data_IF_629442265636
#
_entry.id   IF_629442265636
#
_cell.length_a   1.000
_cell.length_b   1.000
_cell.length_c   1.000
_cell.angle_alpha   90.00
_cell.angle_beta   90.00
_cell.angle_gamma   90.00
#
_symmetry.space_group_name_H-M   'P 1'
#
loop_
_entity.id
_entity.type
_entity.pdbx_description
1 polymer ?
#
# COMPACT_ATOMS: atom_id res chain seq x y z
N UNK A 1 3.88 -2.92 -20.38
CA UNK A 1 4.93 -2.21 -19.00
C UNK A 1 5.27 -3.16 -18.54
N UNK A 2 4.65 -4.62 -18.10
CA UNK A 2 5.62 -5.66 -17.74
C UNK A 2 6.40 -6.11 -17.60
N UNK A 3 6.47 -6.07 -18.89
CA UNK A 3 7.93 -6.63 -19.78
C UNK A 3 9.04 -5.08 -19.11
N UNK A 4 8.58 -3.90 -19.06
CA UNK A 4 9.46 -2.82 -18.22
C UNK A 4 9.85 -3.02 -17.39
N UNK A 5 9.50 -4.13 -16.37
CA UNK A 5 9.60 -4.28 -15.25
C UNK A 5 10.72 -5.68 -15.11
N UNK A 6 11.53 -6.19 -15.88
CA UNK A 6 11.85 -7.63 -16.37
C UNK A 6 13.43 -6.93 -15.77
N UNK A 7 13.99 -7.88 -14.86
CA UNK A 7 15.46 -8.04 -14.10
C UNK A 7 16.14 -9.22 -14.53
N UNK A 8 17.43 -9.46 -14.21
CA UNK A 8 18.44 -10.72 -14.46
C UNK A 8 19.02 -11.40 -13.30
N UNK A 9 18.47 -12.27 -13.16
CA UNK A 9 19.05 -13.02 -11.83
C UNK A 9 20.35 -13.83 -12.55
N UNK A 10 21.24 -14.46 -11.52
CA UNK A 10 22.19 -15.24 -12.42
C UNK A 10 21.71 -16.06 -13.35
N UNK A 11 20.68 -16.78 -13.11
CA UNK A 11 20.01 -18.31 -13.80
C UNK A 11 19.20 -18.00 -15.00
N UNK A 12 18.10 -16.95 -14.86
CA UNK A 12 17.36 -16.28 -15.45
C UNK A 12 17.15 -14.89 -15.62
N UNK A 13 15.65 -14.64 -16.82
CA UNK A 13 15.28 -13.51 -16.78
C UNK A 13 13.63 -13.35 -15.71
N UNK A 14 13.54 -12.82 -15.24
CA UNK A 14 12.27 -12.54 -14.29
C UNK A 14 11.25 -11.48 -14.93
N UNK A 15 9.99 -11.24 -14.13
CA UNK A 15 9.74 -9.60 -14.91
C UNK A 15 8.01 -10.02 -13.62
N UNK A 16 7.82 -8.34 -12.94
CA UNK A 16 7.44 -8.66 -11.64
C UNK A 16 5.45 -8.74 -12.18
N UNK A 17 4.73 -9.70 -12.00
CA UNK A 17 3.08 -9.93 -12.01
C UNK A 17 2.36 -8.88 -11.62
N UNK A 18 2.89 -8.28 -10.13
CA UNK A 18 2.34 -7.03 -9.54
C UNK A 18 3.06 -6.28 -9.31
N UNK A 19 3.04 -4.96 -9.30
CA UNK A 19 3.92 -3.07 -9.26
C UNK A 19 4.59 -3.49 -7.74
N UNK A 20 6.23 -3.78 -8.41
CA UNK A 20 7.14 -3.63 -7.78
C UNK A 20 7.46 -2.45 -7.19
N UNK A 21 7.90 -2.73 -6.18
CA UNK A 21 9.03 -1.56 -5.19
C UNK A 21 9.71 -0.79 -5.59
N UNK A 22 10.12 0.20 -5.74
CA UNK A 22 10.46 1.11 -5.73
C UNK A 22 10.80 1.97 -7.52
N UNK A 23 10.10 1.36 -8.45
CA UNK A 23 9.95 1.92 -9.92
C UNK A 23 9.40 3.44 -9.16
N UNK A 24 9.44 4.52 -10.07
CA UNK A 24 9.46 5.62 -9.98
C UNK A 24 7.78 6.34 -10.11
N UNK A 25 6.90 4.97 -11.08
CA UNK A 25 5.62 5.44 -11.67
C UNK A 25 4.64 4.50 -10.22
N UNK A 26 5.49 3.60 -9.10
CA UNK A 26 4.92 2.82 -7.98
C UNK A 26 4.23 3.84 -7.30
N UNK A 27 5.02 4.74 -6.86
CA UNK A 27 4.24 5.24 -5.45
C UNK A 27 2.75 6.30 -6.01
N UNK A 28 2.87 6.89 -7.13
CA UNK A 28 1.47 7.55 -7.07
C UNK A 28 0.17 6.60 -7.67
N UNK A 29 0.59 5.25 -8.38
CA UNK A 29 -0.25 4.20 -8.68
C UNK A 29 -0.75 3.31 -7.26
N UNK A 30 0.03 3.01 -6.21
CA UNK A 30 0.02 2.91 -4.76
C UNK A 30 -0.66 3.82 -3.88
N UNK A 31 -0.53 5.03 -4.26
CA UNK A 31 -1.29 6.18 -3.27
C UNK A 31 -2.81 6.41 -3.71
N UNK A 32 -3.28 6.08 -5.20
CA UNK A 32 -4.22 5.78 -5.79
C UNK A 32 -5.15 5.15 -5.89
N UNK A 33 -4.71 3.84 -5.00
CA UNK A 33 -5.16 2.72 -4.77
C UNK A 33 -5.58 2.61 -3.60
N UNK A 34 -4.69 3.31 -2.55
CA UNK A 34 -5.05 3.33 -0.80
C UNK A 34 -6.14 4.38 -0.87
N UNK A 35 -6.00 6.01 -1.31
CA UNK A 35 -7.11 6.20 -2.36
C UNK A 35 -8.18 5.72 -2.21
N UNK A 36 -8.52 4.90 -2.97
CA UNK A 36 -9.70 4.81 -3.18
C UNK A 36 -10.77 3.58 -2.24
N UNK A 37 -9.34 2.55 -1.37
CA UNK A 37 -9.70 1.69 -0.28
C UNK A 37 -9.95 2.50 0.82
N UNK A 38 -9.64 3.38 1.46
CA UNK A 38 -9.42 4.23 3.09
C UNK A 38 -10.56 5.15 2.98
N UNK A 39 -11.30 5.33 1.69
CA UNK A 39 -12.26 6.17 1.70
C UNK A 39 -12.79 7.51 2.55
N UNK A 40 -13.64 7.45 3.43
CA UNK A 40 -13.93 8.46 4.41
C UNK A 40 -13.12 8.54 5.28
N UNK A 41 -12.40 7.37 5.98
CA UNK A 41 -11.70 7.57 7.11
C UNK A 41 -9.95 8.36 6.76
N UNK A 42 -10.31 9.09 5.89
CA UNK A 42 -8.73 10.07 5.40
C UNK A 42 -8.65 10.83 5.89
N UNK A 43 -7.64 11.23 6.62
CA UNK A 43 -6.96 12.55 7.60
C UNK A 43 -7.58 12.65 9.20
N UNK A 44 -8.84 11.62 9.38
CA UNK A 44 -9.11 11.99 10.91
C UNK A 44 -8.04 10.76 11.49
N UNK A 45 -7.77 10.40 10.70
CA UNK A 45 -6.65 9.08 11.50
C UNK A 45 -5.72 8.05 11.11
N UNK A 46 -5.63 8.36 9.33
CA UNK A 46 -4.32 8.25 8.55
C UNK A 46 -4.37 8.60 7.38
N UNK A 47 -3.26 8.40 7.18
CA UNK A 47 -2.63 9.31 5.48
C UNK A 47 -1.30 8.14 5.25
N UNK A 48 -1.48 8.40 3.75
CA UNK A 48 -1.09 7.59 3.15
C UNK A 48 0.07 8.86 2.15
N UNK A 49 1.54 8.16 1.96
CA UNK A 49 2.56 8.88 1.55
C UNK A 49 3.29 7.79 0.66
N UNK A 50 3.87 8.04 -0.16
CA UNK A 50 4.61 7.07 -0.94
C UNK A 50 3.62 6.00 -1.18
N UNK A 51 4.71 5.09 -0.74
CA UNK A 51 4.29 3.71 -0.24
C UNK A 51 3.91 2.92 1.21
N UNK A 52 3.81 4.05 1.97
CA UNK A 52 3.33 3.66 3.52
C UNK A 52 2.67 4.36 3.63
N UNK A 53 1.68 3.97 4.75
CA UNK A 53 0.23 3.87 5.51
C UNK A 53 0.39 4.63 6.74
N UNK A 54 0.55 5.58 7.01
CA UNK A 54 0.83 6.32 8.39
C UNK A 54 -0.46 6.50 9.12
N UNK A 55 -0.38 5.60 10.17
CA UNK A 55 -1.66 5.41 11.29
C UNK A 55 -1.41 6.15 12.54
N UNK A 56 -2.31 7.10 12.97
CA UNK A 56 -2.26 8.35 14.26
C UNK A 56 -3.69 8.36 15.09
N UNK A 57 -3.26 8.29 16.00
CA UNK A 57 -4.40 8.10 17.62
C UNK A 57 -3.58 8.90 18.59
N UNK A 58 -4.83 9.52 19.26
CA UNK A 58 -4.30 10.20 20.66
C UNK A 58 -4.34 9.01 21.71
N UNK A 59 -4.73 8.02 21.47
CA UNK A 59 -4.45 6.94 22.67
C UNK A 59 -4.01 5.69 22.29
N UNK A 60 -3.22 4.63 23.31
CA UNK A 60 -2.80 3.36 22.58
C UNK A 60 -4.02 2.45 22.12
N UNK A 61 -5.25 2.37 23.18
CA UNK A 61 -6.56 2.21 23.09
C UNK A 61 -7.35 2.92 21.48
N UNK A 62 -6.84 3.65 21.29
CA UNK A 62 -8.01 4.30 19.78
C UNK A 62 -6.72 3.65 18.50
N UNK A 63 -6.16 3.40 19.12
CA UNK A 63 -4.90 3.32 17.88
C UNK A 63 -4.96 1.41 17.40
N UNK A 64 -4.96 0.73 18.62
CA UNK A 64 -5.78 -1.12 18.19
C UNK A 64 -7.34 -0.94 17.40
N UNK A 65 -7.87 0.12 17.81
CA UNK A 65 -9.17 0.29 16.90
C UNK A 65 -9.04 0.62 15.74
N UNK A 66 -8.41 1.63 15.56
CA UNK A 66 -7.55 2.08 14.22
C UNK A 66 -6.95 0.89 13.37
N UNK A 67 -6.16 0.72 13.78
CA UNK A 67 -5.42 -0.67 13.08
C UNK A 67 -6.02 -1.88 13.03
N UNK A 68 -7.16 -2.20 13.50
CA UNK A 68 -7.88 -3.74 13.61
C UNK A 68 -8.64 -2.98 11.85
N UNK A 69 -8.81 -2.24 12.03
CA UNK A 69 -10.02 -1.42 11.07
C UNK A 69 -9.54 -1.28 9.84
N UNK A 70 -8.15 -0.60 9.53
CA UNK A 70 -7.32 -0.71 8.43
C UNK A 70 -6.87 -2.10 8.23
N UNK A 71 -6.26 -2.68 8.95
CA UNK A 71 -5.92 -4.21 8.42
C UNK A 71 -7.16 -5.05 7.68
N UNK A 72 -8.30 -4.74 8.77
CA UNK A 72 -9.55 -5.58 8.21
C UNK A 72 -9.87 -5.12 6.33
N UNK A 73 -9.69 -3.65 6.38
CA UNK A 73 -9.79 -3.55 5.04
C UNK A 73 -9.26 -3.48 3.51
N UNK A 74 -7.87 -3.87 4.33
CA UNK A 74 -6.60 -4.24 3.62
C UNK A 74 -6.76 -5.66 3.11
N UNK A 75 -7.10 -6.48 4.53
CA UNK A 75 -7.56 -7.57 3.96
C UNK A 75 -8.79 -8.10 3.12
N UNK A 76 -9.76 -7.39 3.45
CA UNK A 76 -10.32 -7.69 2.77
C UNK A 76 -10.48 -7.17 0.57
N UNK A 77 -9.29 -6.46 0.84
CA UNK A 77 -8.50 -5.94 -0.88
C UNK A 77 -7.54 -6.68 -1.28
N UNK A 78 -7.62 -7.84 -0.78
CA UNK A 78 -6.44 -8.96 -0.63
C UNK A 78 -5.04 -8.37 -1.05
N UNK A 79 -4.84 -7.34 -0.27
CA UNK A 79 -3.34 -6.88 -0.06
C UNK A 79 -3.02 -7.80 1.29
N UNK A 80 -1.83 -8.11 0.94
CA UNK A 80 -0.95 -9.27 1.72
C UNK A 80 0.38 -8.60 2.42
#
# INVERSE_FOLDING_TARGET
DKDKTAFITQDALWEFNVLPQGIMNGPPTFQRTMHNLLGYGRWDYVMVYLDDILIFSRSFNEHTKHLNEILSILAKANFQ
#
